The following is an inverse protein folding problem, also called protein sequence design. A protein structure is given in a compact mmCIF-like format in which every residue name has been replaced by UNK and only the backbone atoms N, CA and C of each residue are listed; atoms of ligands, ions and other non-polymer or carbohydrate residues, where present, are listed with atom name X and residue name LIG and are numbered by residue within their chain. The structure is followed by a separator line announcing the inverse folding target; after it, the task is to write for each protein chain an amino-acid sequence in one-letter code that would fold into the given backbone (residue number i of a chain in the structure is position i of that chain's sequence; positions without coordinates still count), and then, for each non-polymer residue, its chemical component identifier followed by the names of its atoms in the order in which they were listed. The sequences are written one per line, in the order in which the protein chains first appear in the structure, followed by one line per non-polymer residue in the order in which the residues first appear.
data_IF_341377506640
#
_entry.id   IF_341377506640
#
_cell.length_a   1.000
_cell.length_b   1.000
_cell.length_c   1.000
_cell.angle_alpha   90.00
_cell.angle_beta   90.00
_cell.angle_gamma   90.00
#
_symmetry.space_group_name_H-M   'P 1'
#
loop_
_entity.id
_entity.type
_entity.pdbx_description
1 polymer ?
#
# COMPACT_ATOMS: atom_id res chain seq x y z
N UNK A 1 -25.95 17.22 -19.93
CA UNK A 1 -25.00 17.98 -19.60
C UNK A 1 -24.05 17.61 -20.02
N UNK A 2 -22.73 18.28 -20.81
CA UNK A 2 -21.83 18.11 -20.94
C UNK A 2 -21.10 17.89 -19.58
N UNK A 3 -19.64 17.07 -19.13
CA UNK A 3 -19.23 16.81 -18.08
C UNK A 3 -18.34 18.40 -17.67
N UNK A 4 -17.60 19.21 -18.75
CA UNK A 4 -17.11 19.95 -18.29
C UNK A 4 -18.28 21.58 -18.06
N UNK A 5 -19.63 21.72 -18.72
CA UNK A 5 -20.20 22.47 -17.75
C UNK A 5 -20.74 21.78 -16.58
N UNK A 6 -20.74 20.57 -16.24
CA UNK A 6 -21.44 20.42 -14.85
C UNK A 6 -19.96 20.45 -14.24
N UNK A 7 -18.34 20.41 -14.46
CA UNK A 7 -17.53 20.48 -13.53
C UNK A 7 -17.55 22.35 -13.00
N UNK A 8 -17.81 23.08 -14.29
CA UNK A 8 -17.64 24.23 -13.91
C UNK A 8 -18.45 25.13 -13.02
N UNK A 9 -19.97 24.43 -13.41
CA UNK A 9 -21.28 25.16 -12.12
C UNK A 9 -20.69 24.53 -11.05
N UNK A 10 -19.96 23.00 -11.14
CA UNK A 10 -19.79 22.82 -9.35
C UNK A 10 -18.55 23.53 -8.63
N UNK A 11 -17.74 24.30 -9.58
CA UNK A 11 -16.80 25.22 -8.81
C UNK A 11 -17.04 26.88 -8.66
N UNK A 12 -18.07 27.37 -9.51
CA UNK A 12 -18.76 27.87 -9.04
C UNK A 12 -19.91 28.32 -7.62
N UNK A 13 -20.09 26.49 -7.79
CA UNK A 13 -21.36 26.73 -6.67
C UNK A 13 -20.45 26.93 -5.55
N UNK A 14 -19.24 26.41 -5.05
CA UNK A 14 -18.28 26.26 -4.34
C UNK A 14 -17.66 27.42 -4.19
N UNK A 15 -17.31 28.36 -4.75
CA UNK A 15 -16.98 29.90 -4.74
C UNK A 15 -18.20 30.79 -4.43
N UNK A 16 -19.02 30.61 -4.81
CA UNK A 16 -20.34 31.49 -4.34
C UNK A 16 -20.64 30.79 -2.76
N UNK A 17 -20.40 29.95 -2.19
CA UNK A 17 -20.40 29.08 -0.78
C UNK A 17 -19.24 29.96 0.31
N UNK A 18 -18.17 30.10 -0.31
CA UNK A 18 -16.90 30.70 0.28
C UNK A 18 -17.58 32.14 0.63
N UNK A 19 -18.03 32.65 -0.70
CA UNK A 19 -18.52 34.16 -0.41
C UNK A 19 -19.30 34.43 0.14
N UNK A 20 -20.05 33.39 0.12
CA UNK A 20 -21.48 33.41 1.27
C UNK A 20 -21.31 33.64 2.42
N UNK A 21 -20.06 32.37 3.03
CA UNK A 21 -19.61 32.23 4.18
C UNK A 21 -18.59 33.69 5.02
N UNK A 22 -18.39 34.34 4.00
CA UNK A 22 -17.77 35.48 4.32
C UNK A 22 -18.53 36.49 4.64
N UNK A 23 -19.40 36.85 3.91
CA UNK A 23 -21.18 37.34 4.41
C UNK A 23 -22.08 37.38 5.82
N UNK A 24 -21.78 35.58 5.74
CA UNK A 24 -22.47 35.03 6.82
C UNK A 24 -21.90 34.82 7.94
N UNK A 25 -20.73 34.11 8.16
CA UNK A 25 -19.76 34.12 9.38
C UNK A 25 -19.21 35.19 9.67
N UNK A 26 -17.93 34.94 8.80
CA UNK A 26 -16.86 36.59 8.65
C UNK A 26 -15.77 36.23 7.42
N UNK A 27 -14.75 36.83 7.31
CA UNK A 27 -14.00 36.93 6.48
C UNK A 27 -12.86 35.81 7.04
N UNK A 28 -12.82 36.10 7.95
CA UNK A 28 -11.47 35.23 8.87
C UNK A 28 -11.69 33.66 8.31
N UNK A 29 -13.63 33.40 8.79
CA UNK A 29 -13.69 32.02 8.31
C UNK A 29 -13.77 31.17 6.93
N UNK A 30 -14.04 32.64 5.87
CA UNK A 30 -13.96 31.95 4.79
C UNK A 30 -12.54 31.69 4.44
N UNK A 31 -11.77 32.76 4.74
CA UNK A 31 -10.24 32.54 4.32
C UNK A 31 -9.55 31.27 4.67
N UNK A 32 -10.31 31.12 6.03
CA UNK A 32 -9.36 29.76 6.47
C UNK A 32 -9.86 28.30 6.05
N UNK A 33 -11.29 28.57 5.47
CA UNK A 33 -11.57 27.31 5.10
C UNK A 33 -11.04 27.34 3.12
N UNK A 34 -10.75 28.38 2.86
CA UNK A 34 -10.16 28.39 1.36
C UNK A 34 -8.33 28.00 1.61
N UNK A 35 -8.17 28.32 2.46
CA UNK A 35 -7.06 27.51 3.34
C UNK A 35 -6.63 26.57 3.18
N UNK A 36 -7.38 25.69 3.64
CA UNK A 36 -7.94 24.35 4.37
C UNK A 36 -8.07 23.50 2.82
N UNK A 37 -8.72 24.15 2.16
CA UNK A 37 -9.65 23.76 1.03
C UNK A 37 -8.18 23.49 -0.09
N UNK A 38 -7.68 24.63 -0.06
CA UNK A 38 -6.16 24.73 -1.31
C UNK A 38 -4.91 24.10 -0.37
N UNK A 39 -4.90 23.60 1.20
CA UNK A 39 -3.80 22.97 1.47
C UNK A 39 -4.04 21.45 1.16
N UNK A 40 -4.97 21.23 0.93
CA UNK A 40 -5.92 19.65 0.50
C UNK A 40 -6.29 19.33 -0.53
N UNK A 41 -6.21 20.24 -1.61
CA UNK A 41 -5.87 20.03 -3.14
C UNK A 41 -4.41 19.93 -3.46
N UNK A 42 -3.59 20.70 -2.97
CA UNK A 42 -2.31 20.48 -2.78
C UNK A 42 -2.27 19.10 -2.66
N UNK A 43 -2.41 18.16 -0.71
CA UNK A 43 -2.12 16.87 -0.61
C UNK A 43 -2.73 16.18 -1.99
N UNK A 44 -4.03 16.24 -2.07
CA UNK A 44 -4.37 15.67 -3.24
C UNK A 44 -3.89 15.19 -4.62
N UNK A 45 -3.47 16.25 -4.95
CA UNK A 45 -2.58 16.50 -6.21
C UNK A 45 -0.73 15.48 -5.86
N UNK A 46 -0.43 15.76 -4.29
CA UNK A 46 0.42 14.94 -4.28
C UNK A 46 0.21 13.61 -4.32
N UNK A 47 -0.56 12.89 -3.03
CA UNK A 47 -0.99 11.68 -3.31
C UNK A 47 -1.49 11.36 -5.01
N UNK A 48 -1.81 11.76 -5.61
CA UNK A 48 -2.35 11.49 -7.13
C UNK A 48 -0.98 11.41 -8.12
N UNK A 49 -0.09 12.22 -7.55
CA UNK A 49 1.38 11.83 -8.77
C UNK A 49 2.21 10.75 -7.93
N UNK A 50 1.97 10.72 -6.42
CA UNK A 50 2.44 9.10 -5.81
C UNK A 50 1.36 7.44 -6.92
N UNK A 51 0.17 8.42 -7.12
CA UNK A 51 -0.25 7.17 -7.81
C UNK A 51 0.23 6.85 -8.88
N UNK A 52 0.76 7.99 -9.88
CA UNK A 52 1.28 8.00 -10.81
C UNK A 52 2.60 7.71 -11.45
N UNK A 53 3.59 8.00 -10.40
CA UNK A 53 4.73 8.20 -10.53
C UNK A 53 5.39 7.03 -9.34
N UNK A 54 4.81 7.11 -7.90
CA UNK A 54 5.18 6.83 -7.05
C UNK A 54 5.04 4.97 -6.91
N UNK A 55 3.85 4.85 -7.62
CA UNK A 55 2.79 3.41 -7.14
C UNK A 55 2.43 3.55 -5.83
N UNK A 56 1.22 3.67 -5.84
CA UNK A 56 0.72 3.25 -4.26
C UNK A 56 0.73 2.78 -3.38
N UNK A 57 1.89 1.72 -3.33
CA UNK A 57 2.32 0.72 -2.25
C UNK A 57 3.69 1.17 -2.85
N UNK A 58 4.21 1.77 -1.27
CA UNK A 58 5.92 1.82 -1.35
C UNK A 58 6.39 0.35 -0.32
N UNK A 59 5.95 -0.38 -1.61
CA UNK A 59 5.99 -2.15 -1.02
C UNK A 59 7.69 -2.16 -0.73
N UNK A 60 8.30 -1.44 -1.87
CA UNK A 60 9.80 -1.45 -2.07
C UNK A 60 10.20 -0.84 -0.98
N UNK A 61 10.22 0.17 -0.56
CA UNK A 61 10.74 1.30 1.11
C UNK A 61 10.88 0.29 1.86
N UNK A 62 9.14 -0.58 2.14
CA UNK A 62 8.74 -1.29 3.21
C UNK A 62 10.19 -1.90 3.56
N UNK A 63 10.03 -3.04 2.14
CA UNK A 63 11.11 -4.16 1.99
C UNK A 63 12.01 -4.13 2.45
N UNK A 64 13.04 -3.09 1.74
CA UNK A 64 14.37 -2.29 2.32
C UNK A 64 14.70 -2.08 3.52
N UNK A 65 13.08 -1.30 4.61
CA UNK A 65 13.09 -1.14 5.86
C UNK A 65 13.09 -2.59 6.39
N UNK A 66 12.51 -3.25 5.84
CA UNK A 66 12.56 -4.83 7.14
C UNK A 66 13.72 -5.66 6.93
N UNK A 67 14.54 -5.29 5.36
CA UNK A 67 15.52 -5.93 5.05
C UNK A 67 17.21 -5.11 5.93
N UNK A 68 16.81 -3.91 6.09
CA UNK A 68 17.55 -2.81 6.97
C UNK A 68 17.56 -3.36 8.28
N UNK A 69 16.07 -3.34 8.69
CA UNK A 69 15.69 -3.74 10.14
C UNK A 69 16.53 -5.23 11.04
N UNK A 70 16.22 -6.49 9.63
CA UNK A 70 17.20 -7.56 9.83
C UNK A 70 18.54 -7.82 9.68
N UNK A 71 19.09 -6.82 8.60
CA UNK A 71 20.82 -7.05 8.52
C UNK A 71 21.49 -5.88 10.34
N UNK A 72 20.56 -5.09 10.49
CA UNK A 72 20.86 -4.77 11.70
C UNK A 72 21.14 -5.65 13.32
N UNK A 73 20.23 -6.62 12.80
CA UNK A 73 19.97 -7.41 14.24
C UNK A 73 21.33 -8.57 14.16
N UNK A 74 21.15 -8.85 12.72
CA UNK A 74 22.23 -10.10 12.12
C UNK A 74 23.69 -9.36 12.53
N UNK A 75 24.25 -8.20 12.38
CA UNK A 75 25.54 -7.50 12.74
C UNK A 75 25.66 -7.18 14.29
N UNK A 76 24.39 -6.76 14.83
CA UNK A 76 24.37 -6.26 16.19
C UNK A 76 24.36 -7.48 17.18
N UNK A 77 23.79 -8.76 16.95
CA UNK A 77 24.01 -9.70 18.11
C UNK A 77 25.16 -10.72 17.94
N UNK A 78 25.35 -11.27 18.75
CA UNK A 78 26.90 -12.41 18.67
C UNK A 78 26.38 -13.21 18.16
N UNK A 79 27.33 -14.35 17.41
CA UNK A 79 26.96 -15.14 16.67
C UNK A 79 26.54 -16.77 17.89
N UNK A 80 25.18 -17.11 17.20
CA UNK A 80 24.74 -18.10 18.24
C UNK A 80 24.94 -19.37 17.60
N UNK A 81 25.88 -19.97 17.89
CA UNK A 81 26.21 -21.42 17.55
C UNK A 81 25.48 -22.39 17.07
N UNK A 82 24.12 -22.58 18.75
CA UNK A 82 22.88 -23.68 18.37
C UNK A 82 22.09 -23.23 17.05
N UNK A 83 21.86 -22.02 16.95
CA UNK A 83 21.10 -21.50 15.64
C UNK A 83 21.51 -22.30 14.58
N UNK A 84 23.07 -22.95 14.33
CA UNK A 84 23.34 -23.58 13.38
C UNK A 84 23.59 -25.29 13.65
N UNK A 85 22.83 -25.98 12.57
CA UNK A 85 21.84 -26.09 11.30
C UNK A 85 20.36 -25.52 11.58
N UNK A 86 19.70 -26.16 12.73
CA UNK A 86 18.41 -26.39 13.20
C UNK A 86 17.81 -24.87 12.36
N UNK A 87 17.42 -24.18 13.25
CA UNK A 87 17.02 -23.01 13.27
C UNK A 87 17.22 -22.03 11.89
N UNK A 88 18.05 -21.85 11.39
CA UNK A 88 18.73 -21.51 10.29
C UNK A 88 18.37 -21.90 9.39
N UNK A 89 18.23 -23.45 8.89
CA UNK A 89 17.58 -24.01 8.29
C UNK A 89 16.13 -23.80 8.01
N UNK A 90 15.05 -23.87 8.61
CA UNK A 90 14.13 -23.41 9.06
C UNK A 90 14.05 -22.24 8.23
N UNK A 91 14.76 -21.53 8.76
CA UNK A 91 14.30 -20.15 8.33
C UNK A 91 14.47 -19.55 6.93
N UNK A 92 15.63 -20.33 6.21
CA UNK A 92 15.75 -20.51 5.05
C UNK A 92 14.97 -20.97 4.11
N UNK A 93 14.24 -22.32 4.79
CA UNK A 93 13.29 -23.25 3.99
C UNK A 93 11.82 -22.31 4.02
N UNK A 94 11.97 -21.64 5.19
CA UNK A 94 10.43 -20.36 4.77
C UNK A 94 10.63 -19.36 3.98
N UNK A 95 11.79 -18.67 4.20
CA UNK A 95 11.95 -18.00 3.06
C UNK A 95 11.94 -18.54 1.35
N UNK A 96 12.20 -19.32 0.84
CA UNK A 96 11.87 -20.48 -0.16
C UNK A 96 10.44 -20.64 -0.28
N UNK A 97 10.31 -20.95 0.49
CA UNK A 97 8.43 -21.75 0.37
C UNK A 97 7.64 -19.79 0.13
N UNK A 98 8.02 -19.22 1.32
CA UNK A 98 7.21 -17.67 0.72
C UNK A 98 7.25 -17.26 -0.86
N UNK A 99 8.73 -17.51 -0.92
CA UNK A 99 9.17 -16.82 -2.80
C UNK A 99 8.48 -18.06 -3.65
N UNK A 100 8.43 -19.19 -3.60
CA UNK A 100 7.79 -20.01 -4.31
C UNK A 100 6.00 -19.56 -4.11
N UNK A 101 5.18 -19.79 -3.20
CA UNK A 101 4.00 -19.55 -2.67
C UNK A 101 3.79 -18.39 -3.60
N UNK A 102 4.59 -16.89 -3.69
CA UNK A 102 4.51 -15.73 -4.26
C UNK A 102 4.22 -15.89 -5.94
N UNK A 103 5.40 -16.77 -6.33
CA UNK A 103 5.72 -17.35 -7.51
C UNK A 103 4.44 -17.78 -8.26
N UNK A 104 3.86 -19.06 -7.96
CA UNK A 104 2.50 -19.44 -8.28
C UNK A 104 1.31 -18.59 -8.03
N UNK A 105 1.21 -17.98 -7.15
CA UNK A 105 0.37 -16.82 -6.99
C UNK A 105 0.12 -15.89 -8.16
N UNK A 106 1.23 -15.49 -8.61
CA UNK A 106 1.66 -14.44 -9.63
C UNK A 106 1.63 -15.56 -10.87
N UNK A 107 2.16 -17.12 -11.20
CA UNK A 107 1.52 -17.60 -12.15
C UNK A 107 0.05 -17.90 -12.46
N UNK A 108 -0.41 -18.15 -11.63
CA UNK A 108 -2.07 -18.46 -12.18
C UNK A 108 -2.61 -16.69 -11.74
N UNK A 109 -2.16 -15.93 -11.67
CA UNK A 109 -2.74 -14.89 -11.80
C UNK A 109 -2.94 -14.34 -13.34
N UNK A 110 -1.75 -14.18 -13.84
CA UNK A 110 -1.10 -14.13 -15.47
C UNK A 110 -1.92 -15.44 -16.11
N UNK A 111 -1.89 -16.98 -15.89
CA UNK A 111 -2.13 -17.61 -16.74
C UNK A 111 -3.97 -17.99 -16.56
N UNK A 112 -4.66 -17.68 -15.58
CA UNK A 112 -5.68 -17.96 -15.50
C UNK A 112 -6.67 -16.83 -16.09
N UNK A 113 -7.76 -17.44 -16.96
CA UNK A 113 -8.63 -16.22 -17.78
C UNK A 113 -9.34 -15.26 -16.28
N UNK A 114 -9.68 -14.12 -17.26
CA UNK A 114 -10.13 -12.91 -16.54
C UNK A 114 -11.95 -13.27 -15.64
N UNK A 115 -11.91 -13.66 -14.72
CA UNK A 115 -13.14 -14.43 -13.46
C UNK A 115 -12.93 -14.15 -12.55
N UNK A 116 -14.14 -14.70 -11.46
CA UNK A 116 -14.19 -14.63 -10.05
C UNK A 116 -13.29 -16.10 -9.67
N UNK A 117 -13.41 -16.81 -10.17
CA UNK A 117 -12.59 -18.43 -10.52
C UNK A 117 -10.77 -17.70 -9.57
N UNK A 118 -10.36 -16.75 -10.64
CA UNK A 118 -8.67 -16.43 -10.94
C UNK A 118 -8.80 -16.16 -9.29
N UNK A 119 -9.38 -14.69 -8.67
CA UNK A 119 -9.38 -14.38 -7.22
C UNK A 119 -8.94 -15.39 -6.15
N UNK A 120 -10.61 -16.77 -5.89
CA UNK A 120 -10.29 -17.57 -5.48
C UNK A 120 -8.90 -18.51 -5.50
N UNK A 121 -8.70 -18.73 -6.93
CA UNK A 121 -7.24 -19.51 -6.73
C UNK A 121 -6.52 -19.04 -6.33
N UNK A 122 -5.98 -17.61 -6.15
CA UNK A 122 -4.81 -16.62 -5.87
C UNK A 122 -5.00 -16.92 -3.96
N UNK A 123 -6.39 -16.68 -3.32
CA UNK A 123 -6.79 -16.63 -2.73
C UNK A 123 -6.14 -17.58 -1.27
N UNK A 124 -6.48 -19.09 -2.47
CA UNK A 124 -6.40 -20.29 -1.78
C UNK A 124 -4.72 -20.60 -1.92
N UNK A 125 -3.67 -20.16 -3.08
CA UNK A 125 -2.98 -20.51 -3.00
C UNK A 125 -2.06 -19.59 -1.55
N UNK A 126 -2.45 -18.36 -1.69
CA UNK A 126 -1.85 -17.68 -0.27
C UNK A 126 -1.82 -18.09 0.86
N UNK A 127 -3.52 -18.24 1.23
CA UNK A 127 -3.52 -18.85 2.42
C UNK A 127 -3.03 -19.95 2.62
N UNK A 128 -2.65 -21.26 1.86
CA UNK A 128 -2.29 -22.73 1.98
C UNK A 128 -0.88 -22.63 2.35
N UNK A 129 -0.14 -21.86 0.53
CA UNK A 129 1.52 -21.73 1.05
C UNK A 129 1.61 -20.58 2.45
N UNK A 130 0.90 -19.76 2.95
CA UNK A 130 1.01 -19.21 4.83
C UNK A 130 0.42 -20.82 5.48
N UNK A 131 -0.13 -21.25 5.43
CA UNK A 131 -0.11 -22.35 6.42
C UNK A 131 1.02 -23.13 6.35
N UNK A 132 1.48 -23.61 4.98
CA UNK A 132 2.65 -24.54 4.97
C UNK A 132 3.94 -23.66 5.20
N UNK A 133 4.07 -22.31 5.18
CA UNK A 133 5.28 -21.45 5.31
C UNK A 133 5.11 -21.24 7.24
N UNK A 134 4.39 -21.29 7.98
CA UNK A 134 4.19 -21.04 9.12
C UNK A 134 4.60 -22.52 10.15
N UNK A 135 4.26 -23.57 9.39
CA UNK A 135 4.45 -25.13 9.63
C UNK A 135 6.34 -25.41 9.81
N UNK A 136 6.87 -24.56 8.54
CA UNK A 136 8.34 -24.91 8.46
C UNK A 136 9.26 -24.09 9.53
N UNK A 137 8.85 -22.67 8.99
CA UNK A 137 9.20 -21.49 10.10
C UNK A 137 9.20 -21.60 11.48
N UNK A 138 7.91 -21.91 11.75
CA UNK A 138 7.68 -22.37 13.09
C UNK A 138 6.78 -23.20 13.74
N UNK A 139 7.15 -24.41 13.94
CA UNK A 139 6.28 -25.43 14.05
C UNK A 139 5.78 -25.35 15.43
#
# INVERSE_FOLDING_TARGET
MNDTVKNTLLFAGIAILIVGTGFVQSWNSALLILNMGLISAIMALGVNLQWGFAGLFNTGIMGFVALGGLASVLISTGPVPEAWPGPAFQAFGGLILGAITMALAVMVWRKMPKGRNRGWAVTAILVLGFILFRAVFDP
#
